data_IF_419412827070
#
_entry.id   IF_419412827070
#
_cell.length_a   1.000
_cell.length_b   1.000
_cell.length_c   1.000
_cell.angle_alpha   90.00
_cell.angle_beta   90.00
_cell.angle_gamma   90.00
#
_symmetry.space_group_name_H-M   'P 1'
#
loop_
_entity.id
_entity.type
_entity.pdbx_description
1 polymer ?
#
# COMPACT_ATOMS: atom_id res chain seq x y z
N UNK A 1 -2.82 -26.25 45.46
CA UNK A 1 -2.37 -25.25 45.92
C UNK A 1 -0.80 -25.10 46.22
N UNK A 2 -0.44 -26.70 45.96
CA UNK A 2 0.88 -27.40 46.49
C UNK A 2 1.40 -27.68 44.92
N UNK A 3 0.90 -27.59 43.67
CA UNK A 3 1.71 -28.00 42.09
C UNK A 3 1.57 -26.79 41.52
N UNK A 4 1.46 -25.49 42.06
CA UNK A 4 1.42 -24.19 41.29
C UNK A 4 2.77 -23.82 41.14
N UNK A 5 3.35 -24.74 42.41
CA UNK A 5 4.73 -23.61 43.12
C UNK A 5 6.05 -24.75 42.53
N UNK A 6 5.64 -25.92 42.60
CA UNK A 6 6.88 -26.51 42.05
C UNK A 6 7.27 -26.26 40.21
N UNK A 7 5.97 -26.26 39.32
CA UNK A 7 6.20 -25.51 37.84
C UNK A 7 6.83 -24.27 38.08
N UNK A 8 6.97 -23.38 38.61
CA UNK A 8 7.44 -22.45 38.82
C UNK A 8 9.19 -21.90 39.32
N UNK A 9 9.25 -23.38 40.17
CA UNK A 9 10.99 -23.59 40.07
C UNK A 9 11.43 -24.36 39.14
N UNK A 10 11.09 -25.05 38.29
CA UNK A 10 11.41 -25.57 36.81
C UNK A 10 12.05 -24.53 35.85
N UNK A 11 11.20 -23.44 35.87
CA UNK A 11 11.58 -22.33 34.60
C UNK A 11 12.76 -21.66 35.19
N UNK A 12 13.21 -21.28 36.34
CA UNK A 12 14.05 -20.66 36.85
C UNK A 12 15.76 -21.23 36.64
N UNK A 13 15.40 -22.52 36.63
CA UNK A 13 16.99 -23.34 36.51
C UNK A 13 17.21 -23.19 35.22
N UNK A 14 16.31 -23.55 34.18
CA UNK A 14 16.08 -23.12 32.94
C UNK A 14 17.52 -22.14 32.14
N UNK A 15 16.46 -20.84 33.13
CA UNK A 15 17.20 -19.59 32.62
C UNK A 15 19.01 -19.27 33.21
N UNK A 16 19.23 -20.06 34.03
CA UNK A 16 20.47 -20.48 34.88
C UNK A 16 21.71 -20.95 33.80
N UNK A 17 20.85 -21.31 32.81
CA UNK A 17 21.75 -22.44 32.05
C UNK A 17 22.02 -21.46 30.70
N UNK A 18 21.01 -20.97 30.57
CA UNK A 18 20.86 -19.86 29.29
C UNK A 18 21.93 -18.78 29.44
N UNK A 19 22.72 -18.32 30.55
CA UNK A 19 23.35 -17.29 30.35
C UNK A 19 24.71 -18.16 30.77
N UNK A 20 25.30 -19.03 30.65
CA UNK A 20 26.43 -19.42 30.83
C UNK A 20 27.53 -19.91 29.25
N UNK A 21 26.39 -20.23 27.92
CA UNK A 21 26.90 -19.93 26.92
C UNK A 21 26.84 -18.98 26.17
N UNK A 22 27.16 -17.89 26.03
CA UNK A 22 26.70 -16.75 25.40
C UNK A 22 28.66 -16.29 26.10
N UNK A 23 29.74 -17.30 25.88
CA UNK A 23 30.81 -16.43 26.05
C UNK A 23 31.80 -17.27 24.66
N UNK A 24 31.06 -17.94 23.17
CA UNK A 24 31.92 -18.18 22.42
C UNK A 24 31.10 -17.77 21.10
N UNK A 25 31.61 -16.84 19.90
CA UNK A 25 31.36 -16.62 18.98
C UNK A 25 30.81 -15.56 18.21
N UNK A 26 31.28 -14.52 17.21
CA UNK A 26 31.29 -13.71 16.35
C UNK A 26 30.61 -12.17 16.79
N UNK A 27 30.92 -11.36 16.85
CA UNK A 27 30.54 -9.83 16.22
C UNK A 27 28.71 -9.95 15.58
N UNK A 28 28.09 -9.21 16.26
CA UNK A 28 27.05 -8.54 15.79
C UNK A 28 27.28 -7.31 15.66
N UNK A 29 27.01 -6.60 14.48
CA UNK A 29 26.81 -5.16 14.14
C UNK A 29 25.27 -4.93 14.13
N UNK A 30 24.62 -4.31 14.53
CA UNK A 30 23.19 -3.65 14.40
C UNK A 30 22.15 -3.51 13.43
N UNK A 31 21.47 -5.00 13.00
CA UNK A 31 20.28 -5.12 12.12
C UNK A 31 19.27 -4.23 12.34
N UNK A 32 19.69 -2.91 10.71
CA UNK A 32 19.08 -2.16 10.54
C UNK A 32 17.23 -2.45 9.71
N UNK A 33 16.02 -1.96 9.05
CA UNK A 33 15.74 -1.68 8.25
C UNK A 33 14.17 -2.36 8.61
N UNK A 34 13.25 -1.80 9.31
CA UNK A 34 11.68 -2.18 9.17
C UNK A 34 11.31 -0.35 9.42
N UNK A 35 11.50 0.21 7.98
CA UNK A 35 11.92 1.49 8.08
C UNK A 35 10.88 2.34 6.99
N UNK A 36 10.28 2.95 7.28
CA UNK A 36 9.11 3.53 5.89
C UNK A 36 7.60 4.41 7.10
N UNK A 37 6.60 3.57 6.81
CA UNK A 37 5.75 3.67 7.79
C UNK A 37 5.35 3.66 8.83
N UNK A 38 5.84 1.80 9.14
CA UNK A 38 5.28 1.30 10.76
C UNK A 38 6.96 2.15 11.76
N UNK A 39 7.44 2.59 11.27
CA UNK A 39 8.38 3.21 12.19
C UNK A 39 7.86 4.34 13.69
N UNK A 40 6.86 4.96 12.26
CA UNK A 40 6.25 6.48 13.10
C UNK A 40 5.17 5.81 13.75
N UNK A 41 4.53 4.85 13.28
CA UNK A 41 3.49 4.18 14.04
C UNK A 41 3.94 3.46 15.61
N UNK A 42 4.94 2.58 15.36
CA UNK A 42 5.88 2.24 16.77
C UNK A 42 5.75 3.20 17.23
N UNK A 43 6.90 4.32 17.02
CA UNK A 43 7.13 5.59 17.86
C UNK A 43 5.98 6.00 18.29
N UNK A 44 5.02 6.45 17.89
CA UNK A 44 3.86 6.86 18.25
C UNK A 44 3.30 6.04 19.49
N UNK A 45 3.14 4.29 19.14
CA UNK A 45 2.94 3.99 20.45
C UNK A 45 3.58 3.47 21.48
N UNK A 46 4.81 3.74 21.23
CA UNK A 46 5.60 3.75 22.24
C UNK A 46 6.48 5.21 23.20
N UNK A 47 5.81 6.30 22.52
CA UNK A 47 5.16 7.41 22.98
C UNK A 47 3.89 7.53 24.08
N UNK A 48 2.74 7.12 22.93
CA UNK A 48 1.11 6.66 23.78
C UNK A 48 1.77 5.62 25.11
N UNK A 49 2.75 4.75 25.22
CA UNK A 49 2.73 4.13 26.32
C UNK A 49 3.73 4.57 27.05
N UNK A 50 4.84 5.72 26.98
CA UNK A 50 5.64 6.73 28.04
C UNK A 50 4.39 7.21 28.44
N UNK A 51 3.82 7.90 27.90
CA UNK A 51 2.68 8.95 28.43
C UNK A 51 1.89 8.40 29.32
N UNK A 52 1.64 7.19 29.50
CA UNK A 52 0.77 6.34 30.22
C UNK A 52 1.76 6.07 31.63
N UNK A 53 3.28 6.52 31.80
CA UNK A 53 3.85 6.61 32.77
C UNK A 53 4.44 7.95 33.17
N UNK A 54 3.82 9.15 33.06
CA UNK A 54 3.96 10.53 33.46
C UNK A 54 3.20 11.24 33.76
N UNK A 55 3.29 11.82 34.23
CA UNK A 55 2.10 12.92 35.12
C UNK A 55 0.94 13.33 33.86
N UNK A 56 1.23 13.32 32.61
CA UNK A 56 -0.08 13.56 31.56
C UNK A 56 -0.58 12.04 31.00
N UNK A 57 -0.61 10.98 32.18
CA UNK A 57 -1.41 9.67 31.81
C UNK A 57 -3.02 9.97 31.37
N UNK A 58 -3.39 10.59 31.89
CA UNK A 58 -5.12 11.04 31.72
C UNK A 58 -5.01 11.55 29.75
N UNK A 59 -3.83 12.40 29.04
CA UNK A 59 -4.22 12.00 27.78
C UNK A 59 -3.92 11.21 27.24
N UNK A 60 -3.28 10.08 27.34
CA UNK A 60 -3.30 8.43 27.12
C UNK A 60 -4.14 7.73 27.49
N UNK A 61 -4.64 8.39 28.46
CA UNK A 61 -6.01 7.25 28.71
C UNK A 61 -7.38 7.75 27.70
N UNK A 62 -7.81 9.11 27.92
CA UNK A 62 -8.41 9.86 27.07
C UNK A 62 -8.58 9.45 25.43
N UNK A 63 -7.43 9.67 24.53
CA UNK A 63 -7.24 8.73 23.38
C UNK A 63 -7.00 7.44 23.48
N UNK A 64 -7.13 6.18 24.25
CA UNK A 64 -6.88 5.17 24.23
C UNK A 64 -8.42 4.89 24.40
N UNK A 65 -9.06 5.18 25.50
CA UNK A 65 -10.46 5.19 25.29
C UNK A 65 -11.32 5.49 24.25
N UNK A 66 -11.09 6.55 23.44
CA UNK A 66 -11.24 7.08 22.08
C UNK A 66 -10.71 5.86 20.96
N UNK A 67 -9.87 6.04 21.16
CA UNK A 67 -9.42 4.48 20.10
C UNK A 67 -10.16 3.45 20.19
N UNK A 68 -10.92 2.85 21.39
CA UNK A 68 -11.60 1.73 21.68
C UNK A 68 -13.01 1.59 20.74
N UNK A 69 -13.20 2.80 21.37
CA UNK A 69 -14.67 3.52 20.58
C UNK A 69 -14.45 3.47 19.08
N UNK A 70 -13.57 4.15 18.88
CA UNK A 70 -13.14 3.72 17.21
C UNK A 70 -12.87 3.28 16.13
N UNK A 71 -12.25 2.21 17.09
CA UNK A 71 -11.75 1.24 16.37
C UNK A 71 -11.97 0.73 15.08
N UNK A 72 -13.46 0.64 15.03
CA UNK A 72 -13.91 -0.11 13.52
C UNK A 72 -14.24 1.29 12.29
N UNK A 73 -13.45 2.42 12.37
CA UNK A 73 -13.62 3.73 11.74
C UNK A 73 -13.35 3.55 10.56
N UNK A 74 -11.64 3.02 10.25
CA UNK A 74 -10.70 2.93 9.33
C UNK A 74 -12.04 1.65 8.04
N UNK A 75 -12.74 0.79 9.03
CA UNK A 75 -13.55 -0.38 8.06
C UNK A 75 -14.29 0.54 7.01
N UNK A 76 -14.69 1.97 7.20
CA UNK A 76 -16.07 2.82 7.25
C UNK A 76 -15.90 3.62 6.18
N UNK A 77 -14.59 3.51 5.67
CA UNK A 77 -13.67 5.16 4.77
C UNK A 77 -13.24 5.57 5.43
N UNK A 78 -13.57 5.90 7.17
CA UNK A 78 -12.32 6.29 7.79
C UNK A 78 -12.92 7.67 7.92
N UNK A 79 -11.96 8.81 8.05
CA UNK A 79 -12.37 10.64 8.38
C UNK A 79 -11.29 11.51 7.31
N UNK A 80 -11.82 11.33 5.71
CA UNK A 80 -10.99 12.43 5.18
C UNK A 80 -10.77 13.80 5.09
N UNK A 81 -10.19 14.48 5.40
CA UNK A 81 -9.67 15.53 5.89
C UNK A 81 -9.35 16.52 4.48
N UNK A 82 -9.87 17.17 4.27
CA UNK A 82 -10.01 18.05 3.02
C UNK A 82 -8.74 19.22 3.52
N UNK A 83 -8.40 19.74 4.62
CA UNK A 83 -7.40 20.08 4.83
C UNK A 83 -6.43 19.38 4.96
N UNK A 84 -5.86 18.39 5.34
CA UNK A 84 -5.05 17.43 5.23
C UNK A 84 -4.25 17.04 3.61
N UNK A 85 -5.22 17.06 2.75
CA UNK A 85 -5.42 16.80 1.52
C UNK A 85 -4.95 17.55 0.14
N UNK A 86 -4.85 18.89 1.39
CA UNK A 86 -4.55 20.32 0.43
C UNK A 86 -3.43 21.04 0.89
N UNK A 87 -2.73 20.26 1.84
CA UNK A 87 -0.94 20.88 2.73
C UNK A 87 -0.20 20.98 1.51
N UNK A 88 0.80 22.33 1.69
CA UNK A 88 1.53 22.44 0.87
C UNK A 88 3.00 21.92 0.41
N UNK A 89 3.23 20.82 1.07
CA UNK A 89 4.24 19.66 1.14
C UNK A 89 3.70 18.54 0.30
N UNK A 90 1.83 18.56 -0.11
CA UNK A 90 1.92 17.81 -1.36
C UNK A 90 2.16 18.20 -2.78
N UNK A 91 2.26 19.79 -2.89
CA UNK A 91 2.52 19.99 -4.21
C UNK A 91 4.08 19.88 -4.12
N UNK A 92 5.14 20.64 -3.08
CA UNK A 92 6.31 19.60 -3.12
C UNK A 92 6.62 18.52 -3.19
N UNK A 93 5.76 17.21 -2.55
CA UNK A 93 5.96 15.98 -3.13
C UNK A 93 5.86 15.37 -5.02
N UNK A 94 4.96 16.34 -5.11
CA UNK A 94 4.69 16.08 -6.94
C UNK A 94 5.92 16.98 -7.24
N UNK A 95 5.93 18.21 -7.32
CA UNK A 95 7.38 18.97 -7.95
C UNK A 95 8.53 18.16 -8.01
N UNK A 96 8.60 17.19 -6.71
CA UNK A 96 9.83 16.33 -6.31
C UNK A 96 10.07 15.24 -7.15
N UNK A 97 8.86 15.04 -7.85
CA UNK A 97 8.96 13.45 -8.90
C UNK A 97 7.96 13.91 -10.35
N UNK A 98 8.20 15.50 -10.59
CA UNK A 98 7.42 15.55 -11.64
C UNK A 98 5.82 14.86 -11.38
N UNK A 99 5.06 14.27 -10.95
CA UNK A 99 3.80 13.46 -10.80
C UNK A 99 3.00 13.91 -11.46
N UNK A 100 2.23 13.51 -12.20
CA UNK A 100 0.81 13.75 -13.46
C UNK A 100 0.07 12.51 -13.16
N UNK A 101 -1.04 13.24 -13.39
CA UNK A 101 -2.37 12.38 -13.46
C UNK A 101 -3.05 12.53 -14.58
N UNK A 102 -3.32 11.50 -15.59
CA UNK A 102 -3.73 11.81 -16.76
C UNK A 102 -5.31 10.89 -16.96
N UNK A 103 -6.33 11.59 -17.12
CA UNK A 103 -7.39 11.15 -16.87
C UNK A 103 -7.78 11.20 -18.41
N UNK A 104 -8.36 10.02 -18.69
CA UNK A 104 -8.55 9.68 -20.24
C UNK A 104 -10.22 9.71 -20.57
N UNK A 105 -11.05 9.06 -19.42
CA UNK A 105 -12.60 9.27 -19.41
C UNK A 105 -12.96 10.06 -18.40
N UNK A 106 -14.26 10.30 -18.71
CA UNK A 106 -14.85 11.09 -17.91
C UNK A 106 -16.10 9.30 -16.92
N UNK A 107 -16.36 9.44 -15.37
CA UNK A 107 -17.01 8.59 -14.92
C UNK A 107 -18.28 9.05 -14.27
N UNK A 108 -18.99 8.50 -14.35
CA UNK A 108 -20.77 8.86 -13.97
C UNK A 108 -20.54 8.56 -12.54
N UNK A 109 -21.19 9.69 -12.15
CA UNK A 109 -21.32 9.65 -10.21
C UNK A 109 -22.09 8.73 -9.61
N UNK A 110 -22.83 7.91 -10.72
CA UNK A 110 -23.81 7.31 -9.92
C UNK A 110 -23.45 6.22 -10.02
N UNK A 111 -22.33 5.86 -10.26
CA UNK A 111 -21.78 4.52 -10.37
C UNK A 111 -20.32 4.19 -9.42
N UNK A 112 -20.22 3.31 -8.79
CA UNK A 112 -18.68 3.10 -8.04
C UNK A 112 -17.67 2.37 -8.89
N UNK A 113 -16.86 2.34 -8.54
CA UNK A 113 -14.98 2.29 -9.07
C UNK A 113 -14.25 1.23 -8.29
N UNK A 114 -13.78 -0.20 -8.98
CA UNK A 114 -12.49 -0.37 -8.68
C UNK A 114 -11.84 -0.26 -9.44
N UNK A 115 -10.31 0.71 -9.10
CA UNK A 115 -9.43 1.12 -9.49
C UNK A 115 -8.25 0.20 -9.59
N UNK A 116 -7.42 -0.33 -10.34
CA UNK A 116 -6.68 -0.91 -10.77
C UNK A 116 -5.41 -0.79 -11.13
N UNK A 117 -4.70 -0.34 -9.64
CA UNK A 117 -2.98 0.60 -10.06
C UNK A 117 -1.86 -0.13 -10.20
N UNK A 118 -1.19 -0.17 -11.42
CA UNK A 118 0.06 -0.88 -11.91
C UNK A 118 0.99 -0.22 -12.18
N UNK A 119 2.58 -0.08 -12.17
CA UNK A 119 2.98 -1.65 -11.17
C UNK A 119 3.18 -0.59 -9.95
N UNK A 120 3.13 -1.23 -8.63
CA UNK A 120 3.11 -0.98 -6.89
C UNK A 120 4.69 0.08 -6.27
N UNK A 121 5.57 -0.22 -7.57
CA UNK A 121 6.68 0.03 -7.36
C UNK A 121 7.30 -0.53 -5.78
N UNK A 122 8.20 0.77 -5.09
CA UNK A 122 8.38 -0.04 -3.85
C UNK A 122 7.28 0.17 -2.75
N UNK A 123 6.56 1.60 -3.01
CA UNK A 123 5.72 2.46 -2.11
C UNK A 123 4.54 2.76 -2.68
N UNK A 124 4.53 2.81 -4.19
CA UNK A 124 3.25 3.61 -4.46
C UNK A 124 3.04 4.54 -4.10
N UNK A 125 3.92 5.13 -4.41
CA UNK A 125 4.31 6.91 -4.40
C UNK A 125 3.38 7.91 -5.24
N UNK A 126 3.14 7.35 -6.50
CA UNK A 126 2.33 8.16 -7.80
C UNK A 126 1.12 7.91 -7.26
N UNK A 127 0.42 6.68 -6.62
CA UNK A 127 -0.67 6.48 -5.93
C UNK A 127 -1.50 7.41 -4.93
N UNK A 128 -0.18 7.08 -4.10
CA UNK A 128 -0.51 8.00 -2.84
C UNK A 128 -0.60 9.27 -3.30
N UNK A 129 0.25 10.68 -4.12
CA UNK A 129 -0.09 11.47 -4.39
C UNK A 129 -1.34 11.77 -4.83
N UNK A 130 -1.63 11.12 -5.85
CA UNK A 130 -2.73 10.98 -7.27
C UNK A 130 -4.00 11.25 -6.61
N UNK A 131 -3.95 9.71 -5.33
CA UNK A 131 -5.18 9.66 -4.55
C UNK A 131 -5.52 10.01 -3.37
N UNK A 132 -4.61 9.88 -2.71
CA UNK A 132 -4.66 10.54 -1.33
C UNK A 132 -4.48 12.00 -0.72
N UNK A 133 -3.88 13.04 -1.85
CA UNK A 133 -3.81 13.87 -2.05
C UNK A 133 -5.09 15.11 -3.37
N UNK A 134 -4.76 16.46 -2.76
CA UNK A 134 -5.49 16.88 -3.95
C UNK A 134 -4.19 18.25 -4.72
N UNK A 135 -2.91 17.37 -4.44
CA UNK A 135 -1.29 17.97 -5.09
C UNK A 135 -1.70 17.59 -6.71
N UNK A 136 -2.24 16.73 -7.21
CA UNK A 136 -2.42 16.54 -8.78
C UNK A 136 -4.26 16.94 -9.60
N UNK A 137 -4.71 17.59 -8.41
CA UNK A 137 -6.07 17.71 -8.35
C UNK A 137 -7.35 16.69 -8.79
N UNK A 138 -7.03 16.06 -8.46
CA UNK A 138 -8.50 14.84 -8.63
C UNK A 138 -9.55 14.73 -8.44
N UNK A 139 -9.87 15.61 -7.57
CA UNK A 139 -10.91 16.28 -7.61
C UNK A 139 -11.54 17.20 -8.76
N UNK A 140 -11.07 17.80 -8.94
CA UNK A 140 -10.96 18.31 -10.44
C UNK A 140 -11.25 17.70 -11.57
N UNK A 141 -10.33 16.43 -11.56
CA UNK A 141 -10.14 16.27 -12.88
C UNK A 141 -11.37 14.73 -12.82
N UNK A 142 -11.27 14.33 -12.04
CA UNK A 142 -13.00 13.61 -11.48
C UNK A 142 -14.02 14.01 -10.41
N UNK A 143 -14.67 14.90 -10.78
CA UNK A 143 -15.65 15.90 -10.52
C UNK A 143 -16.60 14.88 -9.69
N UNK A 144 -17.10 14.98 -8.31
CA UNK A 144 -18.10 13.77 -7.39
C UNK A 144 -17.77 12.15 -7.30
N UNK A 145 -16.47 11.94 -7.91
CA UNK A 145 -15.62 11.17 -7.54
C UNK A 145 -14.89 10.74 -6.16
N UNK A 146 -15.27 10.33 -5.28
CA UNK A 146 -14.46 9.76 -4.34
C UNK A 146 -13.49 8.50 -4.29
N UNK A 147 -11.91 9.20 -4.14
CA UNK A 147 -10.90 8.32 -4.15
C UNK A 147 -10.57 7.55 -2.90
N UNK A 148 -10.45 5.94 -2.59
CA UNK A 148 -10.11 5.82 -1.44
C UNK A 148 -8.78 4.91 -1.80
N UNK A 149 -7.79 5.44 -1.44
CA UNK A 149 -6.42 4.24 -1.56
C UNK A 149 -6.24 2.91 -0.57
N UNK A 150 -6.53 1.72 -0.69
CA UNK A 150 -6.43 0.64 -0.03
C UNK A 150 -5.05 0.27 0.42
N UNK A 151 -4.72 -0.21 1.56
CA UNK A 151 -3.26 -0.43 2.05
C UNK A 151 -3.32 -0.96 3.08
N UNK A 152 -2.40 -2.45 3.18
CA UNK A 152 -1.86 -2.83 4.30
C UNK A 152 -3.49 -2.61 5.12
N UNK A 153 -4.27 -3.82 6.26
CA UNK A 153 -4.81 -3.55 7.26
C UNK A 153 -4.18 -3.15 8.17
N UNK A 154 -2.86 -4.03 8.48
CA UNK A 154 -2.37 -3.81 9.93
C UNK A 154 -1.91 -2.68 9.93
N UNK A 155 -1.59 -1.05 9.23
CA UNK A 155 -1.29 -0.16 9.60
C UNK A 155 -2.38 1.00 9.96
N UNK A 156 -3.44 0.47 10.53
CA UNK A 156 -4.72 0.58 11.00
C UNK A 156 -4.61 0.29 12.39
N UNK A 157 -3.91 -0.15 13.02
CA UNK A 157 -4.04 -0.73 14.56
C UNK A 157 -2.33 0.05 14.90
N UNK A 158 -1.71 0.89 14.69
CA UNK A 158 -1.14 1.68 15.07
C UNK A 158 -1.85 3.19 15.19
N UNK A 159 -2.04 3.51 16.96
CA UNK A 159 -2.24 5.08 16.64
C UNK A 159 -1.03 6.26 16.22
N UNK A 160 -2.49 7.46 16.13
CA UNK A 160 -1.49 8.14 15.38
C UNK A 160 -1.46 8.08 13.63
N UNK A 161 -0.74 6.67 13.43
CA UNK A 161 -0.59 6.31 11.72
C UNK A 161 -1.77 6.12 11.37
N UNK A 162 -2.91 5.90 11.77
CA UNK A 162 -4.20 5.21 11.10
C UNK A 162 -4.95 6.61 11.17
N UNK A 163 -4.71 7.91 12.03
CA UNK A 163 -5.92 8.84 11.88
C UNK A 163 -4.91 9.47 10.57
N UNK A 164 -3.99 9.78 10.30
CA UNK A 164 -2.67 10.34 9.65
C UNK A 164 -3.56 9.73 8.07
N UNK A 165 -3.49 8.50 8.18
CA UNK A 165 -4.46 7.54 6.74
C UNK A 165 -5.30 8.02 6.18
N UNK A 166 -6.24 8.06 7.16
CA UNK A 166 -7.66 8.17 7.18
C UNK A 166 -7.98 9.43 7.06
N UNK A 167 -6.79 10.71 6.89
CA UNK A 167 -7.25 11.64 6.64
C UNK A 167 -6.64 11.65 5.20
N UNK A 168 -5.66 11.04 4.64
CA UNK A 168 -5.52 11.04 3.04
C UNK A 168 -6.86 10.40 2.47
N UNK A 169 -7.91 10.24 3.12
CA UNK A 169 -9.06 8.99 2.48
C UNK A 169 -7.96 7.82 1.95
N UNK A 170 -6.85 7.24 2.95
CA UNK A 170 -6.52 5.33 2.92
C UNK A 170 -7.44 4.61 3.60
N UNK A 171 -7.60 3.62 3.08
CA UNK A 171 -8.35 2.90 4.06
C UNK A 171 -7.72 1.34 4.35
N UNK A 172 -8.35 0.50 5.23
CA UNK A 172 -7.63 -1.07 4.87
C UNK A 172 -8.04 -1.99 3.26
N UNK A 173 -7.33 -2.47 3.41
CA UNK A 173 -7.58 -3.55 1.78
C UNK A 173 -7.67 -4.85 2.53
N UNK A 174 -9.11 -4.91 2.99
CA UNK A 174 -9.97 -5.77 3.52
C UNK A 174 -11.23 -6.23 3.13
N UNK A 175 -11.82 -7.24 2.86
CA UNK A 175 -12.82 -7.03 1.76
C UNK A 175 -14.21 -6.64 2.90
N UNK A 176 -14.60 -6.47 4.28
CA UNK A 176 -15.18 -5.71 5.03
C UNK A 176 -15.40 -4.33 4.58
N UNK A 177 -14.16 -3.39 4.49
CA UNK A 177 -14.31 -2.26 4.13
C UNK A 177 -14.29 -2.21 2.48
N UNK A 178 -14.35 -2.79 1.50
CA UNK A 178 -14.36 -2.57 0.31
C UNK A 178 -15.88 -2.99 0.13
N UNK A 179 -16.58 -3.99 1.02
CA UNK A 179 -18.13 -4.15 0.85
C UNK A 179 -18.53 -2.62 0.70
N UNK A 180 -18.51 -2.45 2.40
CA UNK A 180 -18.65 -1.33 3.19
C UNK A 180 -19.01 -0.09 1.80
N UNK A 181 -17.64 0.19 1.49
CA UNK A 181 -17.29 1.45 0.61
C UNK A 181 -18.70 1.08 -1.02
N UNK A 182 -18.58 0.15 -1.06
CA UNK A 182 -19.21 -0.07 -2.67
C UNK A 182 -20.76 -0.45 -2.32
N UNK A 183 -21.64 -0.37 -1.33
CA UNK A 183 -23.04 -0.79 -1.24
C UNK A 183 -23.48 0.06 -0.14
N UNK A 184 -22.76 0.62 0.75
CA UNK A 184 -23.32 1.31 1.98
C UNK A 184 -22.95 2.72 2.26
N UNK A 185 -21.92 3.07 1.38
CA UNK A 185 -20.99 4.56 1.34
C UNK A 185 -21.90 5.38 0.28
N UNK A 186 -22.77 5.18 -0.24
CA UNK A 186 -23.28 5.60 -1.55
C UNK A 186 -22.75 5.90 -3.03
N UNK A 187 -22.99 5.97 -3.93
CA UNK A 187 -22.68 6.03 -5.56
C UNK A 187 -21.40 7.07 -5.40
N UNK A 188 -20.74 6.90 -6.49
CA UNK A 188 -18.95 7.91 -6.72
C UNK A 188 -18.02 7.34 -6.11
N UNK A 189 -18.06 6.58 -5.33
CA UNK A 189 -16.66 6.02 -4.67
C UNK A 189 -15.56 5.37 -5.82
N UNK A 190 -14.50 5.61 -5.72
CA UNK A 190 -13.89 4.72 -6.02
C UNK A 190 -12.55 4.34 -5.68
N UNK A 191 -12.57 2.94 -5.56
CA UNK A 191 -11.36 2.32 -4.57
C UNK A 191 -10.14 1.92 -5.16
N UNK A 192 -8.88 2.32 -4.94
CA UNK A 192 -7.75 2.38 -5.48
C UNK A 192 -7.02 0.61 -5.09
N UNK A 193 -6.68 -0.09 -5.86
CA UNK A 193 -6.22 -1.29 -4.94
C UNK A 193 -5.22 -1.24 -5.76
N UNK A 194 -3.86 -1.52 -5.46
CA UNK A 194 -2.00 -1.75 -5.73
C UNK A 194 -2.43 -2.92 -5.93
N UNK A 195 -2.68 -3.89 -7.64
CA UNK A 195 -3.27 -5.53 -7.25
C UNK A 195 -2.32 -6.37 -7.47
N UNK A 196 -0.86 -5.86 -7.63
CA UNK A 196 0.03 -6.48 -7.34
C UNK A 196 0.47 -6.75 -5.99
N UNK A 197 0.58 -5.96 -5.17
CA UNK A 197 0.99 -5.69 -3.51
C UNK A 197 2.11 -5.90 -3.40
N UNK A 198 2.46 -6.60 -2.20
CA UNK A 198 3.76 -6.80 -2.18
C UNK A 198 4.05 -8.25 -2.82
N UNK A 199 3.79 -8.26 -3.62
CA UNK A 199 4.61 -9.46 -4.37
C UNK A 199 5.16 -8.72 -5.80
N UNK A 200 4.45 -8.02 -6.13
CA UNK A 200 5.40 -6.94 -7.28
C UNK A 200 6.24 -5.92 -6.60
N UNK A 201 6.28 -5.47 -5.59
CA UNK A 201 6.92 -4.66 -4.84
C UNK A 201 8.28 -5.38 -4.56
N UNK A 202 8.29 -6.69 -4.16
CA UNK A 202 9.70 -7.31 -3.96
C UNK A 202 10.40 -7.77 -5.60
N UNK A 203 9.59 -7.52 -6.39
CA UNK A 203 10.52 -7.19 -7.85
C UNK A 203 10.46 -6.11 -8.66
N UNK A 204 10.19 -5.05 -8.24
CA UNK A 204 10.15 -3.78 -8.52
C UNK A 204 11.83 -3.27 -8.99
N UNK A 205 12.31 -3.03 -9.99
CA UNK A 205 12.90 -2.78 -10.45
C UNK A 205 13.34 -1.64 -11.56
N UNK A 206 14.09 -0.86 -11.79
CA UNK A 206 14.08 0.46 -12.92
C UNK A 206 14.08 -0.36 -14.21
N UNK A 207 14.10 0.34 -15.10
CA UNK A 207 13.83 -0.21 -16.40
C UNK A 207 12.62 -1.72 -16.80
N UNK A 208 12.04 -1.73 -15.55
CA UNK A 208 10.93 -2.80 -15.94
C UNK A 208 9.74 -2.80 -15.73
N UNK A 209 9.20 -3.00 -16.86
CA UNK A 209 7.46 -2.94 -16.95
C UNK A 209 7.17 -3.93 -16.76
N UNK A 210 6.70 -4.79 -15.48
CA UNK A 210 6.57 -5.92 -14.97
C UNK A 210 5.15 -5.60 -14.10
N UNK A 211 3.92 -6.49 -13.82
CA UNK A 211 2.71 -6.49 -13.11
C UNK A 211 2.17 -7.96 -13.02
N UNK A 212 2.03 -8.04 -11.94
CA UNK A 212 1.90 -9.29 -11.06
C UNK A 212 0.37 -9.27 -11.19
N UNK A 213 -0.78 -9.45 -12.07
CA UNK A 213 -1.84 -9.48 -11.87
C UNK A 213 -2.18 -10.85 -12.57
N UNK A 214 -1.89 -12.08 -13.33
CA UNK A 214 -2.76 -13.10 -14.32
C UNK A 214 -3.20 -14.31 -13.49
N UNK A 215 -2.85 -13.98 -11.92
CA UNK A 215 -3.38 -14.78 -11.25
C UNK A 215 -4.69 -14.29 -10.20
N UNK A 216 -4.50 -12.43 -10.36
CA UNK A 216 -4.86 -11.89 -9.18
C UNK A 216 -6.39 -11.14 -9.25
N UNK A 217 -7.20 -12.28 -9.49
CA UNK A 217 -8.55 -12.22 -10.13
C UNK A 217 -9.53 -11.77 -8.18
N UNK A 218 -9.24 -11.02 -7.41
CA UNK A 218 -10.15 -11.31 -6.08
C UNK A 218 -10.68 -9.65 -6.54
N UNK A 219 -10.17 -8.91 -6.82
CA UNK A 219 -10.40 -7.69 -7.32
C UNK A 219 -11.95 -7.81 -8.46
N UNK A 220 -11.69 -8.58 -9.54
CA UNK A 220 -12.94 -8.62 -10.12
C UNK A 220 -13.74 -9.61 -9.80
N UNK A 221 -13.55 -10.30 -8.63
CA UNK A 221 -14.43 -10.88 -8.33
C UNK A 221 -15.56 -10.20 -6.95
N UNK A 222 -14.78 -9.08 -6.41
CA UNK A 222 -15.65 -7.77 -5.84
C UNK A 222 -16.15 -6.83 -6.55
N UNK A 223 -16.06 -6.23 -7.36
CA UNK A 223 -15.89 -5.61 -8.74
C UNK A 223 -17.60 -6.66 -9.03
N UNK A 224 -17.50 -7.40 -9.70
CA UNK A 224 -18.68 -8.40 -9.67
C UNK A 224 -19.63 -8.19 -8.61
N UNK A 225 -19.36 -8.26 -7.67
CA UNK A 225 -20.29 -8.68 -6.77
C UNK A 225 -21.05 -7.47 -6.17
N UNK A 226 -20.74 -5.85 -6.54
CA UNK A 226 -20.73 -5.00 -6.34
C UNK A 226 -21.69 -3.80 -7.33
N UNK A 227 -21.01 -4.27 -8.57
CA UNK A 227 -21.63 -4.10 -10.01
C UNK A 227 -20.68 -2.35 -9.89
N UNK A 228 -19.28 -2.62 -9.45
CA UNK A 228 -18.53 -1.79 -9.47
C UNK A 228 -17.36 -1.69 -10.66
N UNK A 229 -17.54 -0.87 -11.36
CA UNK A 229 -16.87 -0.59 -12.61
C UNK A 229 -15.52 -0.97 -12.15
N UNK A 230 -14.42 -1.50 -13.35
CA UNK A 230 -12.88 -2.19 -13.15
C UNK A 230 -12.53 -0.57 -13.94
N UNK A 231 -11.45 -0.10 -13.51
CA UNK A 231 -10.98 1.24 -14.34
C UNK A 231 -9.19 0.43 -14.34
N UNK A 232 -9.07 0.26 -14.89
CA UNK A 232 -7.26 0.09 -15.37
C UNK A 232 -6.70 1.22 -15.32
N UNK A 233 -5.27 1.06 -14.59
CA UNK A 233 -4.03 2.73 -14.70
C UNK A 233 -3.29 1.92 -14.62
N UNK A 234 -2.44 2.28 -15.35
CA UNK A 234 -0.82 2.52 -15.56
C UNK A 234 0.14 4.07 -15.17
N UNK A 235 0.98 3.42 -14.58
CA UNK A 235 1.94 4.56 -13.55
C UNK A 235 3.24 4.64 -13.96
N UNK A 236 3.31 5.20 -15.41
CA UNK A 236 4.84 5.19 -16.08
C UNK A 236 5.88 5.55 -14.76
N UNK A 237 7.23 5.54 -14.63
CA UNK A 237 7.86 6.10 -14.00
C UNK A 237 8.25 5.49 -12.82
N UNK A 238 6.98 5.27 -12.05
CA UNK A 238 6.95 4.09 -10.67
C UNK A 238 7.62 3.13 -10.04
N UNK A 239 8.50 2.63 -10.76
CA UNK A 239 9.69 1.64 -11.09
C UNK A 239 11.11 1.99 -10.71
N UNK A 240 11.33 3.62 -10.97
CA UNK A 240 12.34 4.49 -11.35
C UNK A 240 12.91 5.00 -10.01
N UNK A 241 12.02 5.30 -9.07
CA UNK A 241 12.65 6.15 -7.75
C UNK A 241 13.18 5.44 -7.04
N UNK A 242 12.91 3.80 -7.20
CA UNK A 242 14.25 3.18 -5.96
C UNK A 242 15.32 2.35 -6.89
N UNK A 243 16.45 2.33 -6.34
CA UNK A 243 17.41 0.83 -6.52
C UNK A 243 16.73 -0.30 -5.40
N UNK A 244 16.31 -1.23 -6.10
CA UNK A 244 16.31 -2.57 -4.58
C UNK A 244 17.38 -3.79 -5.28
N UNK A 245 18.00 -3.91 -4.07
CA UNK A 245 18.45 -5.38 -4.28
C UNK A 245 17.33 -6.57 -4.51
N UNK A 246 17.59 -7.34 -6.00
CA UNK A 246 16.62 -8.67 -6.16
C UNK A 246 17.68 -9.75 -5.74
N UNK A 247 16.81 -10.38 -4.60
CA UNK A 247 17.64 -11.77 -4.63
C UNK A 247 17.41 -12.73 -5.81
N UNK A 248 18.23 -13.85 -6.23
CA UNK A 248 17.82 -14.33 -7.31
C UNK A 248 16.90 -15.88 -7.03
N UNK A 249 16.30 -16.22 -7.63
CA UNK A 249 15.51 -17.60 -7.71
C UNK A 249 15.61 -18.44 -7.20
N UNK A 250 15.36 -18.83 -6.29
CA UNK A 250 16.12 -20.44 -5.24
C UNK A 250 17.64 -19.75 -4.16
N UNK A 251 17.78 -18.79 -4.40
CA UNK A 251 18.72 -18.39 -3.11
C UNK A 251 18.36 -17.99 -1.60
N UNK A 252 18.80 -18.67 -1.08
CA UNK A 252 18.39 -18.52 0.68
C UNK A 252 18.19 -17.34 0.89
N UNK A 253 18.72 -15.88 0.32
CA UNK A 253 17.78 -14.44 0.72
C UNK A 253 16.00 -14.75 0.67
N UNK A 254 16.22 -15.01 -0.95
CA UNK A 254 15.04 -14.84 -1.31
C UNK A 254 13.94 -16.45 -0.60
N UNK A 255 14.71 -17.38 -0.53
CA UNK A 255 13.81 -18.50 0.57
C UNK A 255 13.34 -17.56 1.30
N UNK A 256 14.03 -16.94 2.83
CA UNK A 256 13.64 -16.36 3.41
C UNK A 256 12.91 -14.86 3.63
N UNK A 257 12.66 -14.28 2.44
CA UNK A 257 12.20 -12.94 1.94
C UNK A 257 10.73 -13.82 1.41
N UNK A 258 10.70 -14.96 0.80
CA UNK A 258 9.15 -15.47 0.59
C UNK A 258 8.65 -16.07 1.36
N UNK A 259 9.01 -16.63 2.55
CA UNK A 259 8.92 -16.77 4.02
C UNK A 259 8.20 -16.14 4.73
N UNK A 260 8.95 -14.61 5.07
CA UNK A 260 8.67 -13.61 5.58
C UNK A 260 7.58 -12.82 4.54
N UNK A 261 7.44 -12.99 3.83
CA UNK A 261 6.10 -12.47 3.06
C UNK A 261 4.95 -13.33 3.73
N UNK A 262 5.07 -14.42 2.99
CA UNK A 262 4.04 -15.57 3.67
C UNK A 262 3.34 -15.55 4.97
N UNK A 263 4.60 -15.43 6.06
CA UNK A 263 3.85 -15.32 7.38
C UNK A 263 3.57 -14.34 7.89
N UNK A 264 4.30 -12.93 7.44
CA UNK A 264 4.19 -11.78 8.29
C UNK A 264 3.06 -11.14 7.72
N UNK A 265 3.00 -11.08 5.47
CA UNK A 265 2.27 -10.23 5.41
C UNK A 265 3.02 -9.27 4.55
N UNK A 266 4.02 -8.97 5.01
CA UNK A 266 5.05 -7.68 4.78
C UNK A 266 6.67 -8.93 4.35
N UNK A 267 7.17 -8.51 3.08
CA UNK A 267 8.44 -9.00 3.03
C UNK A 267 9.43 -7.59 2.80
N UNK A 268 10.92 -7.57 3.81
CA UNK A 268 11.58 -6.26 3.90
C UNK A 268 12.07 -6.42 2.15
N UNK A 269 11.80 -5.06 1.84
CA UNK A 269 12.19 -4.77 0.39
C UNK A 269 13.87 -3.85 0.91
N UNK A 270 15.13 -4.54 0.74
CA UNK A 270 16.41 -3.84 0.62
C UNK A 270 16.50 -2.59 -0.64
N UNK A 271 15.82 -1.71 -0.60
CA UNK A 271 16.27 -0.67 -1.47
C UNK A 271 17.02 0.43 -0.87
N UNK A 272 17.29 1.14 -2.13
CA UNK A 272 17.96 2.65 -1.89
C UNK A 272 17.77 3.50 -2.76
N UNK A 273 17.82 5.22 -2.50
CA UNK A 273 17.37 6.36 -3.00
C UNK A 273 18.68 6.75 -3.37
N UNK A 274 18.28 8.16 -2.85
CA UNK A 274 19.71 9.24 -3.06
C UNK A 274 19.54 9.51 -1.62
N UNK A 275 21.22 10.53 -0.80
CA UNK A 275 21.20 10.80 0.52
C UNK A 275 20.12 12.41 0.88
N UNK A 276 19.80 12.63 1.45
CA UNK A 276 19.63 14.01 1.71
C UNK A 276 19.85 15.34 1.78
N UNK A 277 20.64 15.68 1.96
CA UNK A 277 22.11 16.71 1.28
C UNK A 277 23.14 16.37 -0.04
N UNK A 278 22.55 15.31 -0.60
CA UNK A 278 23.54 15.04 -2.07
C UNK A 278 22.80 14.08 -2.76
N UNK A 279 22.63 14.35 -3.90
CA UNK A 279 22.00 13.76 -5.36
C UNK A 279 23.23 12.17 -5.25
N UNK A 280 24.28 12.20 -4.83
CA UNK A 280 25.21 11.51 -5.50
C UNK A 280 25.66 10.15 -4.45
N UNK A 281 24.78 10.29 -2.86
CA UNK A 281 25.15 9.70 -1.75
C UNK A 281 24.20 8.69 -1.60
N UNK A 282 24.11 7.62 -1.46
CA UNK A 282 23.60 6.27 -0.64
C UNK A 282 22.34 7.06 0.41
N UNK A 283 21.50 6.56 0.38
CA UNK A 283 20.37 6.84 1.90
C UNK A 283 18.65 6.23 0.81
N UNK A 284 17.87 7.13 2.15
CA UNK A 284 16.31 6.40 1.39
C UNK A 284 15.31 7.42 0.66
N UNK A 285 15.97 9.07 0.76
CA UNK A 285 15.09 9.69 -0.38
C UNK A 285 14.89 8.85 -1.35
N UNK A 286 13.77 8.85 -1.98
CA UNK A 286 13.89 8.38 -3.44
C UNK A 286 14.15 9.49 -4.37
N UNK A 287 14.72 8.70 -5.69
CA UNK A 287 15.56 9.28 -7.04
C UNK A 287 14.17 10.30 -7.13
N UNK A 288 14.95 11.41 -7.58
CA UNK A 288 13.60 12.76 -8.14
C UNK A 288 13.24 12.50 -10.01
N UNK A 289 12.62 11.11 -9.93
CA UNK A 289 12.35 10.65 -11.36
C UNK A 289 10.65 10.97 -11.98
N UNK A 290 10.22 11.38 -12.75
CA UNK A 290 9.01 11.37 -13.28
C UNK A 290 8.22 10.16 -13.31
N UNK A 291 6.56 10.64 -12.60
CA UNK A 291 6.14 9.51 -12.51
C UNK A 291 4.77 9.94 -13.37
N UNK A 292 4.27 9.09 -13.71
CA UNK A 292 2.69 9.84 -15.02
C UNK A 292 1.89 8.52 -14.67
N UNK A 293 0.60 8.78 -13.82
CA UNK A 293 -0.33 7.70 -13.88
C UNK A 293 -1.12 8.00 -14.80
N UNK A 294 -1.89 6.24 -16.04
CA UNK A 294 -2.89 7.44 -16.59
C UNK A 294 -3.70 6.02 -16.52
N UNK A 295 -5.17 6.84 -16.24
CA UNK A 295 -6.17 6.34 -15.67
C UNK A 295 -7.12 6.23 -16.94
N UNK A 296 -6.86 4.72 -17.29
CA UNK A 296 -7.95 4.36 -18.09
C UNK A 296 -9.76 3.97 -18.74
N UNK A 297 -10.01 3.62 -19.18
CA UNK A 297 -11.66 3.75 -19.29
C UNK A 297 -12.45 2.38 -18.43
N UNK A 298 -12.85 2.78 -17.78
CA UNK A 298 -14.22 2.22 -16.98
C UNK A 298 -14.18 0.62 -18.14
N UNK A 299 -14.43 -0.26 -17.41
CA UNK A 299 -14.90 -1.52 -17.99
C UNK A 299 -16.66 -1.92 -17.09
N UNK A 300 -17.73 -2.04 -17.91
CA UNK A 300 -18.87 -1.56 -17.31
C UNK A 300 -18.98 -3.09 -16.86
N UNK A 301 -19.13 -3.55 -15.76
CA UNK A 301 -19.56 -4.92 -15.70
C UNK A 301 -21.23 -4.86 -14.73
N UNK A 302 -21.73 -5.74 -14.83
CA UNK A 302 -23.03 -6.17 -14.14
C UNK A 302 -22.95 -6.69 -12.39
N UNK A 303 -24.07 -6.45 -11.83
CA UNK A 303 -24.05 -6.69 -10.45
C UNK A 303 -24.36 -8.03 -10.32
N UNK A 304 -23.51 -9.40 -9.83
CA UNK A 304 -24.00 -10.44 -9.66
C UNK A 304 -23.48 -11.29 -7.96
N UNK A 305 -24.67 -11.59 -7.50
CA UNK A 305 -24.37 -11.53 -5.90
C UNK A 305 -23.44 -13.09 -6.11
N UNK A 306 -23.55 -13.94 -6.68
CA UNK A 306 -22.41 -15.42 -6.85
C UNK A 306 -21.87 -15.38 -8.08
N UNK A 307 -20.86 -14.87 -8.83
CA UNK A 307 -20.17 -14.78 -9.93
C UNK A 307 -19.20 -15.98 -10.42
N UNK A 308 -20.28 -16.78 -10.68
CA UNK A 308 -18.84 -17.86 -11.10
C UNK A 308 -17.43 -17.86 -11.81
N UNK A 309 -16.79 -18.55 -11.74
CA UNK A 309 -15.23 -18.62 -12.08
C UNK A 309 -15.20 -18.14 -13.89
N UNK A 310 -15.94 -18.62 -14.81
CA UNK A 310 -16.08 -17.80 -15.86
C UNK A 310 -16.24 -16.38 -15.89
N UNK A 311 -17.49 -15.98 -15.49
CA UNK A 311 -17.57 -14.40 -14.99
C UNK A 311 -16.78 -13.63 -14.81
N UNK A 312 -15.62 -14.24 -13.47
CA UNK A 312 -14.35 -13.53 -13.33
C UNK A 312 -13.46 -13.31 -14.24
N UNK A 313 -13.15 -15.03 -14.81
CA UNK A 313 -12.03 -14.90 -15.91
C UNK A 313 -12.61 -14.04 -17.19
N UNK A 314 -13.74 -14.44 -17.41
CA UNK A 314 -13.93 -13.02 -18.43
C UNK A 314 -13.61 -11.61 -18.55
N UNK A 315 -14.38 -10.98 -17.40
CA UNK A 315 -13.92 -9.99 -17.06
C UNK A 315 -12.62 -9.41 -16.35
N UNK A 316 -12.09 -10.36 -15.67
CA UNK A 316 -10.21 -10.07 -15.63
C UNK A 316 -9.20 -10.38 -17.15
N UNK A 317 -9.92 -11.24 -17.99
CA UNK A 317 -9.46 -11.51 -19.09
C UNK A 317 -9.53 -9.79 -19.95
N UNK A 318 -10.43 -9.59 -20.40
CA UNK A 318 -10.94 -8.01 -20.04
C UNK A 318 -10.09 -7.05 -20.02
N UNK A 319 -10.17 -7.01 -18.47
CA UNK A 319 -8.96 -6.41 -17.74
C UNK A 319 -7.75 -6.35 -17.85
N UNK A 320 -7.04 -7.27 -18.46
CA UNK A 320 -5.82 -7.53 -18.73
C UNK A 320 -5.40 -6.85 -20.16
N UNK A 321 -6.56 -6.97 -21.10
CA UNK A 321 -6.13 -6.37 -22.37
C UNK A 321 -6.29 -5.04 -21.71
N UNK A 322 -7.37 -4.89 -21.51
CA UNK A 322 -7.25 -3.04 -21.43
C UNK A 322 -6.58 -2.63 -20.62
N UNK A 323 -5.75 -3.09 -19.46
CA UNK A 323 -4.29 -2.58 -19.04
C UNK A 323 -3.26 -2.50 -20.31
N UNK A 324 -3.15 -3.52 -21.15
CA UNK A 324 -1.95 -3.81 -21.75
C UNK A 324 -2.60 -2.63 -23.27
N UNK A 325 -3.30 -2.61 -23.63
CA UNK A 325 -3.74 -1.53 -24.70
C UNK A 325 -3.47 -0.18 -23.98
N UNK A 326 -3.81 0.15 -22.57
CA UNK A 326 -3.42 1.35 -21.97
C UNK A 326 -2.06 1.49 -22.44
N UNK A 327 -1.25 0.73 -21.96
CA UNK A 327 0.22 0.49 -21.88
C UNK A 327 1.17 0.97 -23.31
N UNK A 328 0.43 0.55 -24.04
CA UNK A 328 1.21 0.21 -25.18
C UNK A 328 0.69 1.41 -26.47
N UNK A 329 -0.38 2.19 -25.66
CA UNK A 329 -1.22 3.51 -26.29
C UNK A 329 0.01 4.65 -25.74
N UNK A 330 0.29 4.54 -24.46
CA UNK A 330 1.05 6.04 -24.26
C UNK A 330 2.91 5.65 -23.59
N UNK A 331 2.78 4.35 -24.04
CA UNK A 331 4.51 4.36 -23.58
C UNK A 331 5.33 4.81 -24.56
N UNK A 332 5.27 5.15 -25.41
CA UNK A 332 6.42 6.06 -26.54
C UNK A 332 5.85 7.61 -25.97
N UNK A 333 4.67 7.67 -25.51
CA UNK A 333 4.89 9.64 -24.73
C UNK A 333 5.34 9.74 -23.79
N UNK A 334 5.93 8.39 -23.19
CA UNK A 334 6.57 8.47 -21.40
C UNK A 334 7.78 8.32 -21.71
N UNK A 335 8.54 8.16 -22.56
CA UNK A 335 9.77 7.96 -22.95
C UNK A 335 10.20 6.21 -23.20
N UNK A 336 9.43 5.22 -23.24
CA UNK A 336 9.70 3.97 -23.54
C UNK A 336 9.92 3.62 -24.96
N UNK A 337 10.42 2.20 -25.40
CA UNK A 337 10.63 2.16 -26.72
C UNK A 337 9.15 1.87 -27.42
N UNK A 338 8.96 1.82 -28.41
CA UNK A 338 8.09 1.19 -29.18
C UNK A 338 8.00 0.06 -28.91
N UNK A 339 9.26 -1.08 -28.69
CA UNK A 339 9.60 -2.54 -28.93
C UNK A 339 9.32 -2.80 -27.24
N UNK A 340 9.15 -1.94 -26.14
CA UNK A 340 8.93 -2.26 -25.08
C UNK A 340 7.48 -2.81 -24.74
N UNK A 341 6.91 -3.74 -23.93
CA UNK A 341 6.07 -4.61 -24.20
C UNK A 341 5.56 -4.65 -22.49
N UNK A 342 4.42 -4.58 -21.55
CA UNK A 342 4.04 -4.89 -20.39
C UNK A 342 4.10 -6.24 -20.37
N UNK A 343 5.06 -6.66 -19.12
CA UNK A 343 5.07 -8.62 -18.99
C UNK A 343 3.75 -8.63 -17.81
N UNK A 344 2.83 -9.66 -18.29
CA UNK A 344 1.71 -9.62 -16.90
C UNK A 344 2.12 -10.89 -16.53
N UNK A 345 2.84 -11.24 -15.53
CA UNK A 345 3.11 -12.22 -14.20
C UNK A 345 1.60 -12.84 -13.70
#
# INVERSE_FOLDING_TARGET
MKTLIAAYSGVLRGERQAEADRSQRSHGGPALSREGSGRWGVACSAILMYIFCTDCWLIAVLYFTWLVFDWNTPKKGGRRSQWVRNWAVWRYFRDYFPIQLVKTHNLLTTRNYIFGYHPHGIMGLGAFCNFSTEATEVSKKFPGIRPYLATLAGNFRLPVLREYLMSGGICPVNRDTIDYLLSKNGSGNAIIIVVGGAAESLSSMPGKNAVTLRNRKGFVKLALRHGADLVPMYSFGENEVYKQVIFEEGSWGRWVQKKFQKYIGFAPCIFHGRGLFSSDTWGLVPYSKPITTVVGEPITIPKLEHPTQQDIDLYHTMYMEALVKLFDKHKTKFGLLETEVLEVN
#
